data_IF_154379010275
#
_entry.id   IF_154379010275
#
_cell.length_a   1.000
_cell.length_b   1.000
_cell.length_c   1.000
_cell.angle_alpha   90.00
_cell.angle_beta   90.00
_cell.angle_gamma   90.00
#
_symmetry.space_group_name_H-M   'P 1'
#
loop_
_entity.id
_entity.type
_entity.pdbx_description
1 polymer ?
#
# COMPACT_ATOMS: atom_id res chain seq x y z
N UNK A 1 -15.94 -41.88 24.61
CA UNK A 1 -16.72 -40.51 24.55
C UNK A 1 -16.33 -40.64 22.91
N UNK A 2 -17.18 -40.17 22.24
CA UNK A 2 -17.54 -39.46 21.04
C UNK A 2 -17.46 -38.35 20.83
N UNK A 3 -16.50 -37.08 20.24
CA UNK A 3 -16.62 -35.80 20.04
C UNK A 3 -16.00 -34.95 18.39
N UNK A 4 -16.79 -34.19 18.43
CA UNK A 4 -16.70 -33.77 16.86
C UNK A 4 -16.28 -32.23 17.12
N UNK A 5 -15.80 -31.91 16.32
CA UNK A 5 -15.01 -30.30 16.13
C UNK A 5 -15.08 -29.54 14.90
N UNK A 6 -15.97 -30.14 13.82
CA UNK A 6 -15.91 -29.84 12.50
C UNK A 6 -17.19 -29.11 12.20
N UNK A 7 -17.19 -27.76 12.30
CA UNK A 7 -18.38 -27.31 12.07
C UNK A 7 -19.71 -27.46 11.00
N UNK A 8 -18.96 -28.30 9.87
CA UNK A 8 -19.74 -29.04 8.80
C UNK A 8 -20.32 -30.00 9.65
N UNK A 9 -19.52 -31.20 10.47
CA UNK A 9 -20.10 -32.33 11.01
C UNK A 9 -20.87 -32.69 11.85
N UNK A 10 -20.82 -31.12 12.26
CA UNK A 10 -21.88 -30.42 13.92
C UNK A 10 -23.29 -29.96 12.90
N UNK A 11 -23.04 -29.46 11.74
CA UNK A 11 -24.36 -29.03 11.02
C UNK A 11 -24.66 -30.98 10.76
N UNK A 12 -24.29 -31.14 9.72
CA UNK A 12 -24.78 -32.80 9.56
C UNK A 12 -25.87 -33.45 10.76
N UNK A 13 -25.08 -33.47 11.67
CA UNK A 13 -25.49 -33.89 12.79
C UNK A 13 -26.60 -33.72 13.21
N UNK A 14 -26.79 -32.39 13.01
CA UNK A 14 -27.82 -31.66 13.54
C UNK A 14 -29.19 -32.03 12.50
N UNK A 15 -28.43 -31.63 11.38
CA UNK A 15 -29.72 -31.72 10.24
C UNK A 15 -30.33 -33.12 10.06
N UNK A 16 -29.36 -34.24 10.63
CA UNK A 16 -30.06 -35.61 10.78
C UNK A 16 -30.89 -35.96 11.61
N UNK A 17 -30.79 -35.36 12.48
CA UNK A 17 -31.52 -35.18 14.07
C UNK A 17 -32.72 -34.08 13.71
N UNK A 18 -33.06 -33.78 12.69
CA UNK A 18 -34.20 -32.63 12.40
C UNK A 18 -34.34 -31.40 13.21
N UNK A 19 -33.39 -31.03 13.65
CA UNK A 19 -33.01 -29.91 14.33
C UNK A 19 -32.78 -28.61 14.20
N UNK A 20 -33.32 -28.45 12.77
CA UNK A 20 -33.19 -26.86 11.94
C UNK A 20 -32.78 -25.52 12.14
N UNK A 21 -34.04 -25.10 13.55
CA UNK A 21 -33.66 -23.65 13.92
C UNK A 21 -32.10 -23.78 14.70
N UNK A 22 -31.25 -24.91 15.15
CA UNK A 22 -29.97 -24.55 15.17
C UNK A 22 -29.18 -24.93 14.64
N UNK A 23 -29.17 -25.24 13.48
CA UNK A 23 -28.31 -25.16 12.29
C UNK A 23 -28.91 -23.91 11.41
N UNK A 24 -29.61 -23.15 11.83
CA UNK A 24 -29.90 -21.67 11.11
C UNK A 24 -29.02 -20.65 12.12
N UNK A 25 -29.17 -20.79 13.48
CA UNK A 25 -28.54 -20.06 14.61
C UNK A 25 -27.16 -20.07 14.43
N UNK A 26 -26.88 -21.27 14.31
CA UNK A 26 -25.04 -21.48 14.07
C UNK A 26 -24.33 -21.01 12.91
N UNK A 27 -25.52 -21.32 11.69
CA UNK A 27 -25.05 -20.78 9.93
C UNK A 27 -25.27 -19.20 10.60
N UNK A 28 -26.12 -18.67 11.17
CA UNK A 28 -26.25 -16.32 11.47
C UNK A 28 -24.87 -16.69 12.58
N UNK A 29 -24.21 -17.00 12.97
CA UNK A 29 -23.33 -16.92 13.81
C UNK A 29 -22.05 -17.18 12.79
N UNK A 30 -21.92 -18.54 12.04
CA UNK A 30 -21.14 -18.34 11.06
C UNK A 30 -20.82 -17.33 10.01
N UNK A 31 -21.80 -17.28 9.32
CA UNK A 31 -21.53 -15.99 8.74
C UNK A 31 -21.51 -14.49 8.86
N UNK A 32 -21.91 -14.13 10.41
CA UNK A 32 -21.49 -13.20 10.88
C UNK A 32 -19.74 -12.95 11.50
N UNK A 33 -19.48 -14.25 11.46
CA UNK A 33 -18.25 -13.97 11.90
C UNK A 33 -17.25 -13.77 10.72
N UNK A 34 -17.94 -14.63 9.62
CA UNK A 34 -16.84 -14.67 8.53
C UNK A 34 -16.91 -13.20 7.66
N UNK A 35 -18.22 -12.11 7.76
CA UNK A 35 -18.31 -11.27 7.05
C UNK A 35 -16.84 -10.37 8.27
N UNK A 36 -17.19 -10.28 9.33
CA UNK A 36 -16.16 -9.63 10.54
C UNK A 36 -14.68 -9.76 9.56
N UNK A 37 -14.59 -11.25 9.56
CA UNK A 37 -13.20 -11.38 9.42
C UNK A 37 -12.68 -11.04 7.76
N UNK A 38 -13.62 -11.16 6.40
CA UNK A 38 -13.21 -10.69 5.59
C UNK A 38 -13.05 -9.17 5.26
N UNK A 39 -14.13 -8.35 6.12
CA UNK A 39 -13.84 -6.91 6.54
C UNK A 39 -12.52 -6.38 7.26
N UNK A 40 -12.46 -7.11 8.13
CA UNK A 40 -10.82 -6.76 9.32
C UNK A 40 -9.82 -7.29 8.19
N UNK A 41 -10.07 -8.09 7.29
CA UNK A 41 -8.70 -8.22 5.82
C UNK A 41 -8.51 -7.37 5.18
N UNK A 42 -9.66 -7.00 4.80
CA UNK A 42 -9.76 -5.80 3.51
C UNK A 42 -9.45 -4.23 4.51
N UNK A 43 -9.52 -4.13 5.52
CA UNK A 43 -9.39 -2.92 6.22
C UNK A 43 -7.42 -2.95 5.93
N UNK A 44 -7.08 -3.90 6.72
CA UNK A 44 -5.61 -4.28 7.04
C UNK A 44 -4.83 -4.11 5.99
N UNK A 45 -5.46 -4.79 4.62
CA UNK A 45 -4.48 -4.71 3.33
C UNK A 45 -4.96 -3.41 3.06
N UNK A 46 -5.65 -2.83 2.89
CA UNK A 46 -5.65 -1.22 2.55
C UNK A 46 -4.72 -0.18 3.87
N UNK A 47 -5.10 -0.10 4.74
CA UNK A 47 -3.98 0.38 5.98
C UNK A 47 -2.60 -0.10 5.41
N UNK A 48 -2.11 -0.99 5.19
CA UNK A 48 -0.76 -1.64 4.75
C UNK A 48 -0.22 -0.98 3.73
N UNK A 49 -1.41 -0.76 3.09
CA UNK A 49 -1.21 -0.43 1.38
C UNK A 49 -1.34 1.15 1.61
N UNK A 50 -1.61 1.97 2.54
CA UNK A 50 -1.75 2.99 2.36
C UNK A 50 -0.24 3.46 3.15
N UNK A 51 -0.65 2.76 4.34
CA UNK A 51 1.30 3.30 4.80
C UNK A 51 2.52 2.88 4.53
N UNK A 52 2.60 1.66 3.29
CA UNK A 52 3.44 1.37 2.50
C UNK A 52 3.53 2.86 1.22
N UNK A 53 2.38 3.30 0.93
CA UNK A 53 2.28 4.54 -0.05
C UNK A 53 2.96 5.66 0.65
N UNK A 54 2.30 6.24 1.90
CA UNK A 54 2.61 7.54 2.79
C UNK A 54 4.54 7.38 2.99
N UNK A 55 4.54 6.17 3.32
CA UNK A 55 6.27 6.24 3.35
C UNK A 55 7.17 6.39 2.60
N UNK A 56 6.78 5.75 1.19
CA UNK A 56 7.21 6.04 0.24
C UNK A 56 6.97 7.33 -0.32
N UNK A 57 6.45 7.95 -0.09
CA UNK A 57 5.98 9.35 -0.42
C UNK A 57 6.86 10.25 0.05
N UNK A 58 6.73 10.29 1.57
CA UNK A 58 7.70 10.96 2.13
C UNK A 58 9.49 10.70 2.60
N UNK A 59 9.82 9.65 1.81
CA UNK A 59 11.25 8.87 1.31
C UNK A 59 11.48 9.96 0.08
N UNK A 60 10.43 9.77 -0.99
CA UNK A 60 10.71 10.99 -1.81
C UNK A 60 10.98 11.85 -1.36
N UNK A 61 10.70 13.12 -0.61
CA UNK A 61 10.51 14.54 -0.86
C UNK A 61 11.67 14.85 -0.02
N UNK A 62 11.68 13.81 0.83
CA UNK A 62 12.95 13.88 2.10
C UNK A 62 14.51 13.79 1.41
N UNK A 63 14.65 12.37 0.28
CA UNK A 63 15.57 12.51 -0.47
C UNK A 63 15.39 13.76 -1.67
N UNK A 64 14.82 14.57 -2.10
CA UNK A 64 15.05 15.55 -3.01
C UNK A 64 14.99 16.55 -2.43
N UNK A 65 14.58 17.06 -1.38
CA UNK A 65 15.29 17.49 -0.36
C UNK A 65 16.81 18.22 0.21
N UNK A 66 17.50 16.58 0.54
CA UNK A 66 18.28 16.31 0.70
C UNK A 66 19.19 16.86 -0.36
N UNK A 67 18.99 16.51 -1.68
CA UNK A 67 19.57 16.59 -2.85
C UNK A 67 19.46 18.09 -3.36
N UNK A 68 18.37 18.82 -2.92
CA UNK A 68 18.35 20.32 -3.33
C UNK A 68 19.76 21.12 -1.84
N UNK A 69 19.43 20.52 -1.12
CA UNK A 69 20.34 21.31 0.38
C UNK A 69 21.60 21.09 -0.19
N UNK A 70 22.01 19.88 -0.56
CA UNK A 70 23.37 19.34 -0.62
C UNK A 70 24.46 19.74 -1.89
N UNK A 71 23.45 19.43 -3.10
CA UNK A 71 24.43 19.94 -4.49
C UNK A 71 23.31 20.64 -5.29
N UNK A 72 22.23 20.87 -4.75
CA UNK A 72 21.26 21.78 -5.84
C UNK A 72 20.53 20.68 -6.73
N UNK A 73 19.62 21.31 -7.48
CA UNK A 73 18.57 20.53 -7.90
C UNK A 73 19.37 20.11 -9.50
N UNK A 74 20.46 21.08 -9.39
CA UNK A 74 20.64 21.32 -11.17
C UNK A 74 21.74 20.21 -11.48
N UNK A 75 22.42 19.06 -10.27
CA UNK A 75 22.61 18.23 -9.95
C UNK A 75 22.26 16.71 -10.84
N UNK A 76 20.85 17.22 -10.91
CA UNK A 76 20.18 16.15 -11.60
C UNK A 76 19.82 16.37 -13.13
N UNK A 77 19.74 15.21 -14.14
CA UNK A 77 19.50 15.48 -15.14
C UNK A 77 17.94 16.00 -15.42
N UNK A 78 18.21 16.71 -16.62
CA UNK A 78 16.43 17.73 -16.84
C UNK A 78 15.19 16.78 -15.98
N UNK A 79 15.04 15.66 -16.87
CA UNK A 79 13.87 14.40 -16.68
C UNK A 79 13.75 14.38 -14.92
N UNK A 80 14.91 14.13 -14.24
CA UNK A 80 14.61 14.05 -13.26
C UNK A 80 14.72 15.41 -12.16
N UNK A 81 14.87 15.96 -12.88
CA UNK A 81 14.83 17.56 -12.09
C UNK A 81 13.09 17.91 -12.04
N UNK A 82 12.67 17.84 -13.85
CA UNK A 82 11.35 18.21 -13.38
C UNK A 82 10.17 17.39 -12.54
N UNK A 83 10.78 16.06 -12.24
CA UNK A 83 9.49 15.31 -11.68
C UNK A 83 10.26 15.31 -9.98
N UNK A 84 11.40 15.86 -10.12
CA UNK A 84 11.60 16.11 -8.34
C UNK A 84 11.10 17.13 -8.11
N UNK A 85 10.84 18.64 -8.80
CA UNK A 85 9.77 19.80 -8.45
C UNK A 85 8.65 19.18 -8.47
N UNK A 86 8.10 18.94 -9.15
CA UNK A 86 6.49 18.49 -9.09
C UNK A 86 6.13 17.80 -8.04
N UNK A 87 7.09 16.71 -7.49
CA UNK A 87 6.75 16.08 -6.20
C UNK A 87 6.78 16.90 -5.17
N UNK A 88 7.56 18.00 -5.11
CA UNK A 88 7.71 19.01 -4.08
C UNK A 88 6.41 19.72 -4.57
N UNK A 89 6.46 20.36 -5.19
CA UNK A 89 5.10 21.03 -5.21
C UNK A 89 3.67 20.53 -5.17
N UNK A 90 3.71 19.34 -4.96
CA UNK A 90 2.76 17.80 -5.04
C UNK A 90 3.12 17.07 -3.77
N UNK A 91 3.56 17.20 -2.74
CA UNK A 91 3.68 16.34 -1.46
C UNK A 91 2.96 15.33 -1.29
N UNK A 92 1.78 15.97 -1.46
CA UNK A 92 0.37 14.58 -0.81
C UNK A 92 -0.64 14.11 -2.33
N UNK A 93 0.30 14.00 -3.35
CA UNK A 93 -0.16 13.65 -4.66
C UNK A 93 -0.08 12.13 -4.83
N UNK A 94 -0.35 11.34 -5.21
CA UNK A 94 -0.43 9.68 -5.56
C UNK A 94 0.35 9.67 -6.61
N UNK A 95 1.16 8.24 -6.82
CA UNK A 95 1.77 8.32 -8.10
C UNK A 95 1.06 8.32 -9.39
N UNK A 96 -0.52 8.32 -9.49
CA UNK A 96 -1.73 8.60 -10.54
C UNK A 96 -1.40 10.03 -10.37
N UNK A 97 -2.14 10.68 -9.57
CA UNK A 97 -1.54 12.58 -9.76
C UNK A 97 -0.49 12.64 -10.30
N UNK A 98 0.14 12.64 -9.69
CA UNK A 98 1.86 12.98 -10.64
C UNK A 98 1.98 13.04 -11.89
N UNK A 99 1.07 11.34 -12.69
CA UNK A 99 1.10 11.13 -14.39
C UNK A 99 0.09 12.28 -14.77
N UNK A 100 -0.74 12.29 -14.39
CA UNK A 100 -2.17 13.40 -14.55
C UNK A 100 -1.57 14.66 -14.44
N UNK A 101 -0.44 15.27 -13.55
CA UNK A 101 0.04 16.70 -13.57
C UNK A 101 0.99 16.83 -14.46
N UNK A 102 1.50 16.10 -15.42
CA UNK A 102 2.33 15.88 -16.44
C UNK A 102 1.82 15.85 -17.86
N UNK A 103 0.29 15.94 -17.60
CA UNK A 103 -0.49 15.87 -18.96
C UNK A 103 -0.41 14.40 -19.69
N UNK A 104 -0.14 13.70 -18.67
CA UNK A 104 0.13 11.87 -19.44
C UNK A 104 1.22 12.35 -20.38
N UNK A 105 2.31 13.01 -20.79
CA UNK A 105 3.47 12.79 -21.35
C UNK A 105 4.17 11.78 -20.84
N UNK A 106 4.25 11.52 -19.47
CA UNK A 106 5.28 10.30 -19.37
C UNK A 106 4.20 9.27 -18.07
N UNK A 107 4.29 7.92 -18.78
CA UNK A 107 3.13 7.10 -17.81
C UNK A 107 3.85 6.39 -16.66
N UNK A 108 2.77 5.89 -15.76
CA UNK A 108 3.51 5.71 -14.03
C UNK A 108 4.18 5.31 -13.90
N UNK A 109 5.05 4.48 -15.01
CA UNK A 109 6.03 3.29 -14.82
C UNK A 109 7.02 4.45 -15.18
N UNK A 110 7.19 5.22 -15.78
CA UNK A 110 8.33 6.17 -16.43
C UNK A 110 8.71 7.52 -15.02
N UNK A 111 7.21 7.50 -14.30
CA UNK A 111 7.86 8.66 -13.25
C UNK A 111 8.07 8.20 -12.19
N UNK A 112 8.03 6.57 -11.51
CA UNK A 112 8.20 5.63 -10.91
C UNK A 112 9.40 5.38 -11.10
N UNK A 113 10.38 4.82 -12.49
CA UNK A 113 11.23 4.97 -12.89
C UNK A 113 12.50 6.20 -12.19
N UNK A 114 11.66 7.31 -12.50
CA UNK A 114 12.18 8.17 -12.59
C UNK A 114 12.91 9.08 -10.99
N UNK A 115 11.28 8.42 -9.80
CA UNK A 115 11.62 8.91 -8.79
C UNK A 115 12.31 7.76 -8.31
N UNK A 116 12.46 6.17 -8.35
CA UNK A 116 13.61 5.97 -8.02
C UNK A 116 15.06 5.73 -8.08
N UNK A 117 15.14 6.38 -9.47
CA UNK A 117 16.72 7.36 -9.98
C UNK A 117 17.37 8.17 -9.08
N UNK A 118 16.08 8.81 -8.50
CA UNK A 118 16.53 10.12 -7.62
C UNK A 118 16.75 9.88 -6.50
N UNK A 119 15.79 8.29 -5.75
CA UNK A 119 16.19 8.28 -4.62
C UNK A 119 17.58 7.29 -4.33
N UNK A 120 18.11 7.01 -5.57
CA UNK A 120 19.30 6.22 -5.75
C UNK A 120 20.89 7.21 -5.47
N UNK A 121 20.37 8.58 -6.03
CA UNK A 121 20.63 9.46 -6.09
C UNK A 121 21.18 9.98 -4.93
N UNK A 122 20.40 10.48 -4.76
CA UNK A 122 20.26 10.78 -2.71
C UNK A 122 20.91 9.58 -2.01
N UNK A 123 21.01 8.26 -1.81
CA UNK A 123 21.57 7.59 -1.10
C UNK A 123 23.18 7.59 -1.67
N UNK A 124 23.52 7.63 -3.18
CA UNK A 124 24.81 7.51 -3.31
C UNK A 124 25.76 8.70 -3.15
N UNK A 125 24.71 10.12 -2.75
CA UNK A 125 25.56 11.17 -2.06
C UNK A 125 25.65 11.34 -0.39
N UNK A 126 24.82 10.42 0.18
CA UNK A 126 24.96 10.29 1.45
C UNK A 126 25.88 9.02 1.80
N UNK A 127 26.34 8.04 0.91
CA UNK A 127 27.52 7.47 1.06
C UNK A 127 28.44 7.86 0.47
N UNK A 128 28.67 8.94 -0.14
CA UNK A 128 29.84 9.60 -0.41
C UNK A 128 30.52 10.36 0.73
N UNK A 129 29.48 11.41 1.46
CA UNK A 129 29.60 12.25 1.87
C UNK A 129 29.79 11.65 3.64
N UNK A 130 29.98 9.96 3.69
CA UNK A 130 30.00 9.50 5.02
C UNK A 130 28.74 9.24 6.02
N UNK A 131 27.90 8.58 5.98
CA UNK A 131 26.86 8.31 6.21
C UNK A 131 26.74 8.53 7.62
#
# INVERSE_FOLDING_TARGET
VVYIKEGEHIADLLAMMGAYNAILNMENVRIIKQMRNDVNRAINCETANLDKTLNASYKQIENIRYIQQTVGMEALPEPLREVARLRLENEDATLSDLVRLTGGSVGRSGINHRLRRINRFAQELRDERGG
#
